data_IF_816410888990
#
_entry.id   IF_816410888990
#
_cell.length_a   1.000
_cell.length_b   1.000
_cell.length_c   1.000
_cell.angle_alpha   90.00
_cell.angle_beta   90.00
_cell.angle_gamma   90.00
#
_symmetry.space_group_name_H-M   'P 1'
#
loop_
_entity.id
_entity.type
_entity.pdbx_description
1 polymer ?
#
# COMPACT_ATOMS: atom_id res chain seq x y z
N UNK A 1 -23.38 17.84 21.14
CA UNK A 1 -23.47 18.44 19.92
C UNK A 1 -22.58 17.71 19.08
N UNK A 2 -22.71 17.37 17.56
CA UNK A 2 -22.47 16.75 16.37
C UNK A 2 -20.85 17.49 16.75
N UNK A 3 -19.89 17.20 16.85
CA UNK A 3 -18.83 17.85 16.47
C UNK A 3 -18.40 18.07 14.85
N UNK A 4 -17.92 19.13 14.53
CA UNK A 4 -18.09 19.57 13.37
C UNK A 4 -16.70 19.32 12.94
N UNK A 5 -17.21 17.99 11.74
CA UNK A 5 -16.43 17.37 11.14
C UNK A 5 -15.41 18.52 10.38
N UNK A 6 -14.28 18.12 10.79
CA UNK A 6 -13.08 19.01 10.17
C UNK A 6 -12.66 19.04 8.25
N UNK A 7 -12.38 20.11 7.73
CA UNK A 7 -12.61 19.94 6.50
C UNK A 7 -11.30 18.73 6.35
N UNK A 8 -11.59 18.04 5.42
CA UNK A 8 -9.75 17.52 4.50
C UNK A 8 -9.10 18.30 4.25
N UNK A 9 -7.83 17.92 3.94
CA UNK A 9 -7.14 18.70 3.48
C UNK A 9 -5.88 17.96 2.95
N UNK A 10 -5.34 18.14 1.92
CA UNK A 10 -4.10 17.19 1.35
C UNK A 10 -3.48 18.00 0.55
N UNK A 11 -2.46 17.25 -0.50
CA UNK A 11 -1.65 18.15 -1.50
C UNK A 11 -2.07 17.65 -3.15
N UNK A 12 -2.59 18.80 -3.91
CA UNK A 12 -3.09 18.37 -4.96
C UNK A 12 -1.88 18.32 -6.05
N UNK A 13 -1.67 17.49 -7.14
CA UNK A 13 -0.60 17.40 -7.65
C UNK A 13 -0.27 17.56 -9.23
N UNK A 14 0.12 18.14 -10.02
CA UNK A 14 -0.01 18.36 -11.40
C UNK A 14 -1.22 17.74 -12.21
N UNK A 15 -0.80 15.79 -12.07
CA UNK A 15 -1.71 15.14 -12.91
C UNK A 15 -3.22 15.37 -11.92
N UNK A 16 -3.41 15.97 -11.15
CA UNK A 16 -4.91 16.33 -10.28
C UNK A 16 -4.94 15.05 -9.49
N UNK A 17 -4.15 14.19 -9.39
CA UNK A 17 -3.97 13.38 -7.69
C UNK A 17 -3.67 13.84 -6.64
N UNK A 18 -4.30 13.43 -5.33
CA UNK A 18 -4.19 13.79 -4.48
C UNK A 18 -3.70 13.14 -3.53
N UNK A 19 -2.32 13.78 -2.74
CA UNK A 19 -1.47 13.30 -1.82
C UNK A 19 -2.34 13.65 -0.49
N UNK A 20 -1.64 12.41 0.54
CA UNK A 20 -2.03 13.14 2.10
C UNK A 20 -0.55 13.82 2.70
N UNK A 21 0.30 13.36 2.50
CA UNK A 21 1.88 13.57 2.58
C UNK A 21 2.54 14.11 1.43
N UNK A 22 3.98 14.27 1.85
CA UNK A 22 4.85 15.61 0.75
C UNK A 22 6.44 15.00 0.95
N UNK A 23 6.30 14.04 0.78
CA UNK A 23 7.78 13.38 1.19
C UNK A 23 8.72 13.76 -0.62
N UNK A 24 9.89 14.09 -0.42
CA UNK A 24 10.98 14.09 -1.33
C UNK A 24 11.88 12.42 -0.86
N UNK A 25 11.94 11.73 -2.26
CA UNK A 25 12.29 10.30 -2.25
C UNK A 25 13.90 10.47 -3.41
N UNK A 26 14.64 9.24 -2.50
CA UNK A 26 15.69 8.98 -3.78
C UNK A 26 15.28 7.76 -3.84
N UNK A 27 15.35 7.31 -5.26
CA UNK A 27 14.61 5.97 -5.62
C UNK A 27 15.73 5.43 -6.20
N UNK A 28 16.44 4.15 -6.04
CA UNK A 28 17.08 3.73 -6.31
C UNK A 28 16.65 2.61 -7.52
N UNK A 29 17.33 2.56 -8.71
CA UNK A 29 16.64 1.72 -9.84
C UNK A 29 17.27 0.10 -9.47
N UNK A 30 18.17 -0.14 -8.73
CA UNK A 30 18.49 -1.59 -8.61
C UNK A 30 19.46 -1.25 -7.04
N UNK A 31 19.49 -2.41 -6.65
CA UNK A 31 20.19 -2.91 -5.33
C UNK A 31 21.66 -2.31 -5.39
N UNK A 32 22.76 -2.06 -6.48
CA UNK A 32 23.62 -1.78 -6.32
C UNK A 32 23.62 0.19 -6.11
N UNK A 33 23.24 0.36 -6.38
CA UNK A 33 22.43 2.14 -6.31
C UNK A 33 22.03 2.21 -4.94
N UNK A 34 21.67 1.87 -3.86
CA UNK A 34 20.99 2.11 -2.38
C UNK A 34 22.15 2.71 -1.96
N UNK A 35 23.08 2.70 -2.10
CA UNK A 35 24.55 3.02 -0.80
C UNK A 35 24.58 4.40 -1.70
N UNK A 36 24.33 4.83 -2.43
CA UNK A 36 24.49 5.87 -3.02
C UNK A 36 23.39 7.57 -3.14
N UNK A 37 22.33 6.29 -3.08
CA UNK A 37 20.74 7.09 -2.32
C UNK A 37 20.82 7.51 -1.33
N UNK A 38 21.27 6.42 -0.13
CA UNK A 38 21.43 5.98 1.18
C UNK A 38 22.39 7.41 1.80
N UNK A 39 23.66 7.63 1.05
CA UNK A 39 24.37 8.79 1.19
C UNK A 39 23.81 9.98 0.83
N UNK A 40 23.30 10.37 -0.32
CA UNK A 40 23.06 11.25 -0.88
C UNK A 40 21.64 12.04 0.18
N UNK A 41 20.88 10.97 0.55
CA UNK A 41 19.91 11.38 1.51
C UNK A 41 19.65 12.20 3.02
N UNK A 42 21.55 10.87 3.38
CA UNK A 42 22.02 11.74 4.83
C UNK A 42 22.78 12.70 4.73
N UNK A 43 23.20 13.35 3.41
CA UNK A 43 23.26 15.20 3.09
C UNK A 43 22.47 16.25 3.95
N UNK A 44 21.00 15.23 2.97
CA UNK A 44 20.21 16.51 2.90
C UNK A 44 18.62 16.11 3.95
N UNK A 45 18.67 16.21 4.98
CA UNK A 45 18.02 16.16 5.78
C UNK A 45 16.45 16.55 5.91
N UNK A 46 15.10 15.61 6.22
CA UNK A 46 13.94 15.41 5.52
C UNK A 46 13.77 14.66 4.62
N UNK A 47 14.72 14.33 3.39
CA UNK A 47 14.72 13.39 2.08
C UNK A 47 14.85 12.36 2.88
N UNK A 48 14.05 11.04 1.54
CA UNK A 48 14.05 9.92 2.20
C UNK A 48 14.21 8.96 1.15
N UNK A 49 15.76 7.91 1.41
CA UNK A 49 16.02 6.78 0.40
C UNK A 49 15.25 6.07 0.74
N UNK A 50 14.55 4.96 -0.01
CA UNK A 50 13.90 3.82 -0.60
C UNK A 50 14.89 2.85 -0.98
N UNK A 51 15.48 1.98 -0.30
CA UNK A 51 16.60 0.91 -0.93
C UNK A 51 15.67 -0.27 -1.15
N UNK A 52 16.20 -1.27 -2.11
CA UNK A 52 15.63 -2.34 -2.22
C UNK A 52 16.45 -3.06 -2.65
N UNK A 53 16.12 -4.78 -2.88
CA UNK A 53 17.02 -6.35 -3.10
C UNK A 53 16.78 -6.14 -4.94
N UNK A 54 15.86 -5.80 -5.74
CA UNK A 54 16.12 -5.94 -6.96
C UNK A 54 16.41 -4.76 -8.09
N UNK A 55 16.46 -4.91 -9.23
CA UNK A 55 16.52 -4.40 -10.21
C UNK A 55 17.74 -4.90 -11.80
N UNK A 56 18.63 -5.88 -11.02
CA UNK A 56 19.39 -6.27 -12.06
C UNK A 56 19.02 -7.89 -12.64
N UNK A 57 19.49 -7.97 -13.84
CA UNK A 57 18.98 -8.82 -14.47
C UNK A 57 17.70 -9.97 -14.52
N UNK A 58 16.79 -8.64 -14.70
CA UNK A 58 15.43 -9.19 -14.82
C UNK A 58 14.79 -9.14 -15.84
N UNK A 59 14.27 -9.89 -16.31
CA UNK A 59 13.65 -10.20 -18.13
C UNK A 59 12.16 -10.69 -17.95
N UNK A 60 11.63 -9.79 -19.19
CA UNK A 60 10.22 -10.27 -19.79
C UNK A 60 9.35 -9.80 -18.47
N UNK A 61 8.39 -10.26 -18.55
CA UNK A 61 7.06 -8.95 -17.35
C UNK A 61 7.58 -8.92 -15.99
N UNK A 62 8.86 -9.95 -15.66
CA UNK A 62 9.31 -9.66 -14.19
C UNK A 62 10.00 -8.51 -14.28
N UNK A 63 10.76 -7.86 -15.77
CA UNK A 63 11.56 -6.55 -15.73
C UNK A 63 10.24 -5.21 -15.44
N UNK A 64 9.46 -5.54 -16.22
CA UNK A 64 8.04 -4.73 -16.62
C UNK A 64 7.58 -4.44 -15.06
N UNK A 65 7.18 -5.51 -14.48
CA UNK A 65 6.78 -5.25 -12.96
C UNK A 65 7.66 -4.72 -12.31
N UNK A 66 9.20 -4.97 -12.15
CA UNK A 66 9.80 -4.03 -11.52
C UNK A 66 9.58 -2.69 -11.56
N UNK A 67 10.00 -2.30 -13.06
CA UNK A 67 9.61 -0.52 -13.96
C UNK A 67 8.14 -0.02 -13.67
N UNK A 68 6.94 -0.69 -13.74
CA UNK A 68 5.81 -0.69 -13.05
C UNK A 68 5.76 -0.28 -11.46
N UNK A 69 6.65 -1.21 -10.27
CA UNK A 69 6.66 -0.89 -9.03
C UNK A 69 7.30 0.43 -8.68
N UNK A 70 8.77 1.00 -9.48
CA UNK A 70 9.27 2.11 -9.22
C UNK A 70 8.76 3.11 -9.80
N UNK A 71 8.45 3.11 -10.81
CA UNK A 71 7.47 4.28 -11.11
C UNK A 71 6.83 4.84 -11.03
N UNK A 72 5.54 3.62 -10.63
CA UNK A 72 4.66 4.02 -9.72
C UNK A 72 4.97 4.34 -8.45
N UNK A 73 6.29 4.12 -7.50
CA UNK A 73 6.46 4.27 -5.95
C UNK A 73 6.80 5.81 -6.25
N UNK A 74 7.51 6.27 -7.25
CA UNK A 74 7.95 7.70 -7.89
C UNK A 74 6.48 8.42 -7.71
N UNK A 75 5.91 7.91 -8.91
CA UNK A 75 4.38 8.72 -9.21
C UNK A 75 3.61 8.72 -8.12
N UNK A 76 3.33 8.11 -7.21
CA UNK A 76 2.50 8.30 -5.69
C UNK A 76 2.39 9.40 -5.45
N UNK A 77 0.83 10.07 -5.62
CA UNK A 77 0.65 11.30 -4.65
C UNK A 77 0.99 11.86 -3.36
N UNK A 78 2.02 10.79 -2.26
CA UNK A 78 2.23 11.10 -1.06
C UNK A 78 3.60 11.86 -1.50
N UNK A 79 4.04 11.35 -2.64
CA UNK A 79 5.73 11.70 -3.04
C UNK A 79 5.49 13.29 -3.68
N UNK A 80 6.77 14.32 -3.40
CA UNK A 80 6.11 15.82 -4.25
C UNK A 80 7.27 15.80 -4.93
N UNK A 81 8.66 14.94 -5.30
CA UNK A 81 9.51 15.21 -6.08
C UNK A 81 10.66 14.22 -5.81
N UNK A 82 11.03 13.46 -6.74
CA UNK A 82 12.02 12.10 -6.97
C UNK A 82 13.63 12.53 -7.43
N UNK A 83 14.52 12.00 -6.45
CA UNK A 83 16.00 11.97 -7.43
C UNK A 83 16.26 10.49 -8.21
N UNK A 84 16.44 10.17 -8.77
CA UNK A 84 16.35 8.75 -9.24
C UNK A 84 17.71 8.31 -9.34
N UNK A 85 18.39 7.36 -8.50
CA UNK A 85 19.77 6.87 -8.97
C UNK A 85 20.41 5.27 -9.49
N UNK A 86 20.61 5.18 -10.73
CA UNK A 86 20.87 3.70 -10.63
C UNK A 86 22.17 3.49 -11.34
N UNK A 87 22.80 2.39 -11.95
CA UNK A 87 23.66 1.93 -12.41
C UNK A 87 24.07 2.51 -13.67
N UNK A 88 22.37 2.05 -14.77
CA UNK A 88 22.44 1.87 -16.34
C UNK A 88 21.91 3.24 -16.79
N UNK A 89 22.43 4.18 -17.88
CA UNK A 89 21.60 5.44 -17.87
C UNK A 89 20.69 4.69 -18.36
N UNK A 90 20.23 3.95 -19.28
CA UNK A 90 18.82 3.80 -20.07
C UNK A 90 17.40 3.35 -18.90
N UNK A 91 17.63 2.62 -17.88
CA UNK A 91 16.84 2.25 -16.89
C UNK A 91 16.64 3.27 -16.29
N UNK A 92 17.95 4.23 -15.84
CA UNK A 92 17.63 4.99 -15.00
C UNK A 92 16.56 6.01 -15.60
N UNK A 93 16.77 6.83 -16.83
CA UNK A 93 15.97 7.63 -17.45
C UNK A 93 15.06 6.75 -17.84
N UNK A 94 14.51 5.91 -18.03
CA UNK A 94 13.06 4.84 -18.41
C UNK A 94 12.49 5.18 -17.04
N UNK A 95 13.08 5.07 -15.68
CA UNK A 95 12.41 5.30 -14.62
C UNK A 95 11.94 6.92 -14.65
N UNK A 96 12.92 8.03 -14.66
CA UNK A 96 12.61 9.00 -14.53
C UNK A 96 11.49 9.68 -15.43
N UNK A 97 11.16 9.11 -16.66
CA UNK A 97 10.17 9.58 -17.80
C UNK A 97 8.87 9.14 -17.31
N UNK A 98 9.06 7.54 -16.84
CA UNK A 98 7.97 6.82 -15.90
C UNK A 98 7.28 8.03 -15.32
N UNK A 99 8.10 8.74 -14.19
CA UNK A 99 7.43 9.46 -13.31
C UNK A 99 7.28 10.61 -13.86
N UNK A 100 8.18 11.67 -14.74
CA UNK A 100 8.05 12.94 -15.31
C UNK A 100 6.68 13.02 -15.90
N UNK A 101 5.98 11.89 -16.34
CA UNK A 101 4.33 11.88 -17.02
C UNK A 101 3.40 12.46 -15.75
N UNK A 102 3.54 12.50 -14.63
CA UNK A 102 2.75 12.87 -13.64
C UNK A 102 2.99 14.62 -13.03
N UNK A 103 4.04 15.37 -14.33
CA UNK A 103 4.31 16.73 -14.40
C UNK A 103 4.89 16.98 -12.62
N UNK A 104 5.55 15.67 -11.84
CA UNK A 104 6.33 16.84 -10.87
C UNK A 104 7.71 16.44 -10.63
N UNK A 105 8.33 17.08 -10.57
CA UNK A 105 9.93 17.18 -10.30
C UNK A 105 10.12 16.19 -10.12
N UNK A 106 11.56 15.58 -11.08
CA UNK A 106 12.05 14.37 -10.84
C UNK A 106 13.65 14.55 -11.58
N UNK A 107 14.93 13.94 -11.39
CA UNK A 107 16.07 13.93 -12.20
C UNK A 107 16.86 12.36 -11.69
N UNK A 108 17.45 12.09 -13.08
CA UNK A 108 18.36 10.99 -12.72
C UNK A 108 19.62 11.37 -12.82
N UNK A 109 20.27 10.80 -11.85
CA UNK A 109 21.66 10.27 -12.36
C UNK A 109 22.12 8.73 -12.16
N UNK A 110 23.48 8.50 -13.22
CA UNK A 110 23.77 6.84 -12.87
C UNK A 110 25.15 7.01 -12.83
N UNK A 111 25.36 6.08 -11.87
CA UNK A 111 26.72 5.67 -11.19
C UNK A 111 27.30 5.25 -12.58
N UNK A 112 27.31 4.55 -13.21
CA UNK A 112 28.45 4.01 -14.75
C UNK A 112 28.78 5.74 -15.33
N UNK A 113 30.22 5.22 -15.37
CA UNK A 113 31.44 5.94 -16.06
C UNK A 113 31.42 7.17 -14.97
N UNK A 114 30.34 7.78 -14.00
CA UNK A 114 30.67 9.02 -12.91
C UNK A 114 31.17 8.63 -11.33
N UNK A 115 31.15 7.33 -10.93
CA UNK A 115 31.48 6.95 -9.94
C UNK A 115 30.25 7.39 -8.41
N UNK A 116 30.41 7.01 -7.19
CA UNK A 116 29.32 7.37 -6.14
C UNK A 116 29.82 8.78 -5.89
N UNK A 117 30.85 9.25 -5.47
CA UNK A 117 31.09 10.45 -5.23
C UNK A 117 30.38 11.78 -5.93
N UNK A 118 30.93 11.64 -6.96
CA UNK A 118 30.22 12.40 -8.13
C UNK A 118 29.10 12.64 -7.96
N UNK A 119 28.23 11.60 -7.96
CA UNK A 119 26.75 11.28 -8.53
C UNK A 119 25.89 11.39 -7.25
N UNK A 120 26.57 11.08 -5.79
CA UNK A 120 25.96 11.75 -4.50
C UNK A 120 25.88 13.06 -4.67
N UNK A 121 27.40 13.72 -5.04
CA UNK A 121 27.43 15.11 -4.85
C UNK A 121 26.04 15.85 -5.75
N UNK A 122 25.81 15.53 -6.75
CA UNK A 122 24.65 15.77 -8.15
C UNK A 122 23.48 15.88 -7.06
N UNK A 123 23.42 14.39 -7.09
CA UNK A 123 21.99 14.15 -6.11
C UNK A 123 21.60 15.02 -4.82
N UNK A 124 22.72 15.21 -3.99
CA UNK A 124 22.40 15.63 -2.94
C UNK A 124 22.15 17.28 -3.39
N UNK A 125 22.48 18.20 -4.01
CA UNK A 125 22.76 19.38 -4.64
C UNK A 125 21.13 19.65 -5.20
N UNK A 126 20.19 18.10 -5.90
CA UNK A 126 19.16 18.21 -6.43
C UNK A 126 17.94 17.71 -5.50
N UNK A 127 18.70 17.13 -4.39
CA UNK A 127 17.60 16.90 -3.31
C UNK A 127 16.96 18.33 -2.35
N UNK A 128 18.27 19.19 -2.32
CA UNK A 128 17.92 20.26 -1.67
C UNK A 128 17.15 21.60 -2.25
N UNK A 129 17.43 21.17 -3.66
CA UNK A 129 16.38 22.08 -3.90
C UNK A 129 14.93 21.63 -4.44
N UNK A 130 14.95 20.35 -4.46
CA UNK A 130 13.33 19.92 -4.10
C UNK A 130 12.81 19.92 -3.58
N UNK A 131 13.68 19.73 -1.99
CA UNK A 131 13.06 19.99 -0.45
C UNK A 131 12.94 20.99 -0.11
N UNK A 132 13.12 22.10 -0.77
CA UNK A 132 13.01 23.37 -0.32
C UNK A 132 11.55 23.56 -1.10
N UNK A 133 11.39 23.90 -2.89
CA UNK A 133 10.52 23.65 -3.28
C UNK A 133 8.97 22.67 -2.59
N UNK A 134 9.23 21.69 -2.54
CA UNK A 134 8.58 21.08 -1.76
C UNK A 134 7.59 21.44 -0.55
N UNK A 135 8.99 22.00 0.57
CA UNK A 135 8.24 22.77 1.89
C UNK A 135 7.51 23.89 1.87
N UNK A 136 7.41 24.78 0.47
CA UNK A 136 6.63 26.01 0.39
C UNK A 136 5.33 25.20 -0.34
N UNK A 137 5.00 23.95 -0.38
CA UNK A 137 3.68 23.24 -1.20
C UNK A 137 2.37 23.28 0.35
N UNK A 138 1.45 24.12 0.11
CA UNK A 138 0.32 24.15 1.37
C UNK A 138 -0.54 22.95 1.12
N UNK A 139 -1.38 22.68 2.07
CA UNK A 139 -2.21 21.58 1.70
C UNK A 139 -3.67 22.39 1.36
N UNK A 140 -4.27 21.67 0.57
CA UNK A 140 -5.65 22.48 -0.07
C UNK A 140 -6.51 21.35 0.64
N UNK A 141 -7.85 22.26 0.60
CA UNK A 141 -9.13 21.60 0.64
C UNK A 141 -9.30 20.18 -0.55
N UNK A 142 -9.76 19.49 0.28
CA UNK A 142 -9.67 18.09 -0.53
C UNK A 142 -11.01 17.14 -0.57
N UNK A 143 -11.72 16.74 -1.09
CA UNK A 143 -12.86 15.67 -0.92
C UNK A 143 -12.74 14.31 -0.70
N UNK A 144 -13.25 13.36 -0.08
CA UNK A 144 -12.35 12.12 0.26
C UNK A 144 -12.84 11.36 -1.21
N UNK A 145 -13.80 11.55 -2.00
CA UNK A 145 -13.88 10.86 -3.17
C UNK A 145 -12.19 11.30 -4.02
N UNK A 146 -11.67 12.10 -3.85
CA UNK A 146 -9.99 12.20 -4.25
C UNK A 146 -9.52 11.50 -3.90
N UNK A 147 -9.69 10.67 -2.93
CA UNK A 147 -7.96 10.00 -2.31
C UNK A 147 -8.01 8.22 -2.58
N UNK A 148 -7.41 7.77 -2.52
CA UNK A 148 -7.33 7.01 -2.75
C UNK A 148 -6.97 5.28 -1.42
N UNK A 149 -7.48 4.89 -1.39
CA UNK A 149 -7.61 4.09 -0.23
C UNK A 149 -6.96 2.71 -0.54
N UNK A 150 -6.23 1.93 0.15
CA UNK A 150 -6.04 0.56 -0.29
C UNK A 150 -6.26 -0.48 1.49
N UNK A 151 -6.37 -1.86 0.96
CA UNK A 151 -7.07 -2.05 2.37
C UNK A 151 -5.95 -4.36 2.29
N UNK A 152 -5.47 -4.23 3.22
CA UNK A 152 -5.22 -5.43 3.60
C UNK A 152 -5.32 -6.43 5.10
N UNK A 153 -5.68 -7.44 5.35
CA UNK A 153 -5.18 -7.75 6.55
C UNK A 153 -3.63 -8.26 7.16
N UNK A 154 -3.79 -8.37 8.22
CA UNK A 154 -2.13 -9.42 8.47
C UNK A 154 -2.21 -10.13 10.15
N UNK A 155 -1.16 -10.93 9.99
CA UNK A 155 -1.79 -11.79 11.25
C UNK A 155 -3.09 -12.36 12.10
N UNK A 156 -3.81 -12.52 11.16
CA UNK A 156 -5.43 -12.89 11.23
C UNK A 156 -5.84 -13.19 12.66
N UNK A 157 -6.37 -13.43 13.23
CA UNK A 157 -6.87 -14.36 14.81
C UNK A 157 -8.69 -14.54 14.27
N UNK A 158 -9.13 -14.40 15.03
CA UNK A 158 -10.59 -15.28 15.29
C UNK A 158 -10.88 -14.06 15.76
N UNK A 159 -10.74 -12.82 16.75
CA UNK A 159 -11.12 -11.33 16.51
C UNK A 159 -11.45 -10.71 15.38
N UNK A 160 -10.42 -11.14 14.12
CA UNK A 160 -10.30 -10.01 13.23
C UNK A 160 -11.55 -10.23 12.32
N UNK A 161 -11.88 -11.41 11.84
CA UNK A 161 -13.54 -11.75 11.20
C UNK A 161 -14.28 -11.39 11.65
N UNK A 162 -14.71 -11.02 13.25
CA UNK A 162 -15.42 -10.63 13.48
C UNK A 162 -16.03 -9.07 14.31
N UNK A 163 -14.40 -8.53 14.06
CA UNK A 163 -14.92 -6.99 14.77
C UNK A 163 -13.44 -6.48 13.53
N UNK A 164 -12.38 -6.26 13.70
CA UNK A 164 -11.83 -5.48 12.87
C UNK A 164 -11.71 -5.43 11.11
N UNK A 165 -12.16 -6.67 10.76
CA UNK A 165 -12.69 -7.06 9.08
C UNK A 165 -13.70 -6.11 8.97
N UNK A 166 -15.01 -6.14 9.93
CA UNK A 166 -16.16 -5.78 10.20
C UNK A 166 -16.04 -4.21 10.10
N UNK A 167 -14.90 -3.72 10.90
CA UNK A 167 -15.25 -2.33 11.32
C UNK A 167 -14.55 -1.81 9.69
N UNK A 168 -13.29 -2.21 9.51
CA UNK A 168 -12.93 -1.79 8.17
C UNK A 168 -14.05 -1.94 6.99
N UNK A 169 -15.22 -2.90 6.77
CA UNK A 169 -15.19 -3.17 5.79
C UNK A 169 -16.56 -1.49 5.32
N UNK A 170 -17.46 -1.19 6.98
CA UNK A 170 -17.87 0.37 7.35
C UNK A 170 -17.05 1.35 6.44
N UNK A 171 -15.58 1.57 6.44
CA UNK A 171 -14.95 2.68 6.13
C UNK A 171 -14.69 2.19 4.32
N UNK A 172 -14.90 1.30 4.05
CA UNK A 172 -14.47 0.69 2.88
C UNK A 172 -15.97 1.38 1.68
N UNK A 173 -16.81 0.84 2.37
CA UNK A 173 -18.53 1.38 2.14
C UNK A 173 -18.64 2.76 1.77
N UNK A 174 -18.14 3.23 2.75
CA UNK A 174 -18.61 5.11 3.19
C UNK A 174 -17.60 5.55 2.18
N UNK A 175 -16.28 5.12 1.67
CA UNK A 175 -15.40 5.66 1.06
C UNK A 175 -15.52 5.61 -0.77
N UNK A 176 -16.36 4.46 -0.52
CA UNK A 176 -17.18 4.02 -2.37
C UNK A 176 -18.39 5.27 -2.80
N UNK A 177 -18.77 5.40 -1.65
CA UNK A 177 -20.09 5.80 -1.34
C UNK A 177 -19.80 7.74 -1.64
N UNK A 178 -18.15 7.89 -1.21
CA UNK A 178 -18.27 9.20 -0.90
C UNK A 178 -17.09 9.71 -2.86
N UNK A 179 -17.40 8.56 -3.50
CA UNK A 179 -16.79 8.54 -4.62
C UNK A 179 -15.39 8.00 -4.38
N UNK A 180 -14.59 7.76 -3.88
CA UNK A 180 -13.54 7.26 -3.58
C UNK A 180 -12.66 5.55 -4.17
N UNK A 181 -11.81 5.70 -4.78
CA UNK A 181 -11.20 4.68 -5.14
C UNK A 181 -10.56 4.22 -3.56
N UNK A 182 -10.73 2.10 -3.58
CA UNK A 182 -10.61 1.46 -2.66
C UNK A 182 -10.16 0.07 -3.29
N UNK A 183 -8.31 -0.03 -2.95
CA UNK A 183 -8.17 -1.31 -3.67
C UNK A 183 -7.82 -2.19 -2.77
N UNK A 184 -7.94 -3.34 -2.75
CA UNK A 184 -7.93 -4.95 -1.98
C UNK A 184 -7.18 -5.94 -2.83
N UNK A 185 -6.42 -6.83 -2.22
CA UNK A 185 -5.77 -8.12 -2.52
C UNK A 185 -5.94 -9.34 -2.03
N UNK A 186 -4.61 -9.38 -1.71
CA UNK A 186 -4.49 -11.35 -0.96
C UNK A 186 -4.79 -12.49 -1.96
N UNK A 187 -4.44 -12.17 -3.02
CA UNK A 187 -5.31 -13.32 -4.00
C UNK A 187 -5.07 -14.47 -3.30
N UNK A 188 -4.24 -15.27 -2.45
CA UNK A 188 -4.37 -16.74 -2.25
C UNK A 188 -5.61 -16.65 -0.98
N UNK A 189 -5.76 -15.81 0.12
CA UNK A 189 -6.73 -15.30 1.15
C UNK A 189 -8.04 -15.66 0.50
N UNK A 190 -7.89 -15.54 -0.49
CA UNK A 190 -9.28 -15.68 -1.19
C UNK A 190 -9.93 -16.83 -1.21
N UNK A 191 -9.01 -17.94 -1.33
CA UNK A 191 -9.58 -19.33 -1.44
C UNK A 191 -10.43 -20.47 -0.22
N UNK A 192 -11.30 -20.33 -1.57
CA UNK A 192 -12.48 -21.39 -0.81
C UNK A 192 -14.02 -20.11 -0.34
N UNK A 193 -13.54 -18.95 -0.92
CA UNK A 193 -14.68 -17.85 -1.12
C UNK A 193 -14.51 -16.76 -1.92
N UNK A 194 -14.03 -16.94 -3.00
CA UNK A 194 -13.27 -16.43 -4.15
C UNK A 194 -14.83 -16.19 -4.79
N UNK A 195 -15.53 -16.66 -4.77
CA UNK A 195 -16.92 -17.00 -5.87
C UNK A 195 -17.49 -15.35 -5.21
N UNK A 196 -17.45 -15.60 -3.74
CA UNK A 196 -18.29 -14.49 -3.34
C UNK A 196 -17.82 -13.04 -3.63
N UNK A 197 -16.41 -12.81 -3.82
CA UNK A 197 -16.15 -12.00 -4.83
C UNK A 197 -16.65 -11.53 -6.15
N UNK A 198 -16.28 -12.89 -7.17
CA UNK A 198 -16.63 -12.74 -8.06
C UNK A 198 -18.34 -12.53 -8.63
N UNK A 199 -19.54 -13.25 -7.59
CA UNK A 199 -20.76 -12.74 -7.36
C UNK A 199 -20.44 -11.29 -7.19
N UNK A 200 -19.88 -10.41 -6.53
CA UNK A 200 -19.77 -8.75 -6.31
C UNK A 200 -19.11 -8.29 -7.38
N UNK A 201 -18.74 -8.49 -8.79
CA UNK A 201 -18.40 -8.14 -10.02
C UNK A 201 -19.55 -7.72 -10.42
N UNK A 202 -18.88 -6.25 -10.86
CA UNK A 202 -20.07 -5.11 -11.44
C UNK A 202 -20.95 -5.62 -12.55
N UNK A 203 -20.26 -6.73 -13.76
CA UNK A 203 -20.07 -7.19 -14.55
C UNK A 203 -19.59 -8.84 -14.82
N UNK A 204 -19.88 -8.92 -15.99
CA UNK A 204 -19.50 -10.55 -16.00
C UNK A 204 -17.98 -10.06 -17.36
N UNK A 205 -17.68 -8.95 -17.59
CA UNK A 205 -16.18 -8.81 -17.59
C UNK A 205 -15.29 -9.10 -16.58
N UNK A 206 -15.26 -8.02 -15.52
CA UNK A 206 -14.32 -7.95 -14.39
C UNK A 206 -14.61 -8.93 -13.85
N UNK A 207 -15.73 -9.68 -13.67
CA UNK A 207 -15.90 -11.10 -12.94
C UNK A 207 -14.78 -12.20 -13.86
N UNK A 208 -14.67 -11.78 -14.86
CA UNK A 208 -13.55 -13.10 -15.82
C UNK A 208 -12.36 -12.58 -15.39
N UNK A 209 -12.24 -11.10 -16.02
CA UNK A 209 -10.95 -10.51 -15.59
C UNK A 209 -10.44 -11.35 -13.69
N UNK A 210 -11.18 -10.96 -12.92
CA UNK A 210 -11.03 -11.54 -11.25
C UNK A 210 -10.45 -12.96 -11.31
N UNK A 211 -11.49 -13.40 -12.24
CA UNK A 211 -11.05 -15.65 -11.85
C UNK A 211 -10.22 -15.81 -12.67
N UNK A 212 -9.57 -14.85 -13.84
CA UNK A 212 -8.74 -15.43 -14.61
C UNK A 212 -7.35 -14.87 -14.31
N UNK A 213 -7.48 -13.92 -12.86
CA UNK A 213 -5.95 -13.38 -12.05
C UNK A 213 -6.23 -14.53 -11.08
N UNK A 214 -7.25 -14.80 -10.67
CA UNK A 214 -7.04 -15.55 -9.34
C UNK A 214 -6.86 -16.91 -9.88
N UNK A 215 -7.33 -17.84 -11.08
CA UNK A 215 -6.69 -19.32 -11.27
C UNK A 215 -5.06 -18.92 -12.03
N UNK A 216 -4.45 -17.93 -12.53
CA UNK A 216 -3.45 -18.17 -13.00
C UNK A 216 -2.80 -18.08 -11.72
N UNK A 217 -2.90 -17.23 -10.63
CA UNK A 217 -2.34 -17.60 -9.11
C UNK A 217 -2.18 -18.57 -8.68
N UNK A 218 -3.63 -19.34 -8.60
CA UNK A 218 -3.29 -21.24 -8.15
C UNK A 218 -2.47 -21.79 -8.86
N UNK A 219 -2.76 -21.42 -10.61
CA UNK A 219 -2.19 -22.24 -11.42
C UNK A 219 -0.52 -22.34 -10.74
N UNK A 220 0.10 -21.06 -10.28
CA UNK A 220 1.29 -21.33 -10.59
C UNK A 220 2.01 -22.25 -9.14
N UNK A 221 0.85 -21.45 -7.73
CA UNK A 221 1.28 -22.40 -7.06
C UNK A 221 1.07 -24.11 -6.79
N UNK A 222 0.34 -24.57 -7.34
CA UNK A 222 0.16 -25.98 -7.85
C UNK A 222 0.95 -26.22 -8.44
N UNK A 223 1.46 -25.56 -9.55
CA UNK A 223 2.86 -26.40 -10.61
C UNK A 223 4.44 -26.47 -9.64
N UNK A 224 4.43 -25.81 -8.30
CA UNK A 224 5.42 -25.86 -7.28
C UNK A 224 5.22 -26.87 -6.61
N UNK A 225 4.03 -28.16 -7.11
CA UNK A 225 3.69 -28.66 -6.38
C UNK A 225 3.29 -28.41 -4.61
N UNK A 226 3.09 -27.33 -4.02
CA UNK A 226 2.43 -27.00 -2.96
C UNK A 226 0.93 -26.32 -2.64
N UNK A 227 0.78 -26.99 -1.95
CA UNK A 227 -0.76 -27.13 -1.62
C UNK A 227 -1.06 -25.73 -0.66
N UNK A 228 -2.36 -24.81 -0.96
CA UNK A 228 -2.78 -23.61 -0.29
C UNK A 228 -3.21 -24.25 1.11
N UNK A 229 -3.87 -25.16 1.21
CA UNK A 229 -4.56 -25.96 2.21
C UNK A 229 -3.40 -26.23 3.55
N UNK A 230 -2.21 -26.39 2.99
CA UNK A 230 -1.01 -26.81 3.78
C UNK A 230 0.06 -25.74 4.12
N UNK A 231 -0.05 -24.56 3.27
CA UNK A 231 0.73 -23.17 3.47
C UNK A 231 -0.06 -22.35 4.33
N UNK A 232 -1.41 -21.91 4.17
CA UNK A 232 -2.44 -21.11 4.59
C UNK A 232 -3.24 -21.93 5.35
N UNK A 233 -4.01 -21.58 6.74
CA UNK A 233 -3.51 -20.33 7.58
C UNK A 233 -1.74 -19.95 8.04
N UNK A 234 -1.35 -19.50 8.37
CA UNK A 234 -0.07 -19.05 8.55
C UNK A 234 0.11 -20.07 10.19
N UNK A 235 1.19 -20.23 10.90
CA UNK A 235 1.34 -20.62 12.12
C UNK A 235 0.74 -19.47 13.15
N UNK A 236 1.64 -18.45 12.65
CA UNK A 236 1.16 -17.44 13.65
C UNK A 236 -1.16 -17.26 13.72
N UNK A 237 -1.50 -17.49 12.71
CA UNK A 237 -3.14 -17.10 12.64
C UNK A 237 -3.47 -18.67 12.75
N UNK A 238 -3.16 -19.78 13.24
CA UNK A 238 -3.21 -21.06 13.78
C UNK A 238 -3.57 -20.59 15.33
N UNK A 239 -2.24 -20.16 15.55
CA UNK A 239 -2.42 -20.01 17.12
C UNK A 239 -3.38 -18.80 17.29
N UNK A 240 -3.88 -17.92 16.63
CA UNK A 240 -5.21 -16.81 16.67
C UNK A 240 -6.38 -17.59 16.61
N UNK A 241 -6.49 -18.82 16.66
CA UNK A 241 -7.42 -19.91 16.35
C UNK A 241 -7.75 -19.85 15.26
N UNK A 242 -7.50 -19.86 14.03
CA UNK A 242 -7.99 -19.80 12.80
C UNK A 242 -7.69 -21.44 12.36
N UNK A 243 -9.04 -22.41 11.83
CA UNK A 243 -8.77 -23.86 11.85
C UNK A 243 -8.34 -24.29 10.54
N UNK A 244 -9.46 -23.13 9.29
CA UNK A 244 -8.86 -23.19 8.33
C UNK A 244 -8.68 -22.57 7.38
N UNK A 245 -8.34 -22.69 5.84
CA UNK A 245 -8.01 -21.32 5.17
C UNK A 245 -9.45 -20.95 4.25
N UNK A 246 -10.57 -21.33 4.28
CA UNK A 246 -11.86 -20.81 3.81
C UNK A 246 -12.27 -19.90 5.17
N UNK A 247 -12.64 -20.23 6.58
CA UNK A 247 -12.80 -19.65 7.77
C UNK A 247 -11.72 -18.06 8.23
N UNK A 248 -10.35 -18.05 7.60
CA UNK A 248 -9.68 -16.92 7.03
C UNK A 248 -10.22 -16.32 5.96
N UNK A 249 -10.72 -16.82 5.11
CA UNK A 249 -10.76 -16.05 3.86
C UNK A 249 -12.48 -15.31 3.70
N UNK A 250 -13.32 -15.62 4.31
CA UNK A 250 -14.16 -15.45 5.51
C UNK A 250 -14.17 -13.22 6.44
N UNK A 251 -13.16 -13.76 6.73
CA UNK A 251 -12.67 -12.42 7.39
C UNK A 251 -12.01 -11.47 6.35
N UNK A 252 -11.02 -12.40 5.28
CA UNK A 252 -10.96 -11.67 4.39
C UNK A 252 -11.71 -10.85 3.41
N UNK A 253 -12.67 -11.42 3.16
CA UNK A 253 -13.80 -10.61 2.31
C UNK A 253 -14.59 -9.92 2.93
N UNK A 254 -15.10 -9.98 4.27
CA UNK A 254 -15.38 -9.42 5.03
C UNK A 254 -15.03 -7.88 5.52
N UNK A 255 -13.59 -7.45 5.17
CA UNK A 255 -13.06 -6.40 5.38
C UNK A 255 -13.20 -5.19 3.68
N UNK A 256 -13.99 -5.75 2.84
CA UNK A 256 -13.93 -5.52 1.68
C UNK A 256 -15.30 -4.90 1.20
N UNK A 257 -16.04 -4.92 2.28
CA UNK A 257 -17.28 -3.95 2.27
C UNK A 257 -18.52 -4.94 1.82
N UNK A 258 -19.63 -4.38 1.05
CA UNK A 258 -20.91 -4.31 0.67
C UNK A 258 -20.68 -4.04 -0.73
N UNK A 259 -20.08 -3.10 -1.48
CA UNK A 259 -20.30 -2.54 -2.68
C UNK A 259 -19.34 -3.25 -3.61
N UNK A 260 -19.78 -3.85 -5.04
CA UNK A 260 -19.32 -4.17 -6.09
C UNK A 260 -17.79 -4.14 -6.63
N UNK A 261 -17.77 -4.91 -6.63
CA UNK A 261 -15.97 -4.73 -7.52
C UNK A 261 -16.63 -4.29 -8.69
N UNK A 262 -15.08 -2.95 -8.88
CA UNK A 262 -15.62 -2.40 -10.24
C UNK A 262 -14.44 -3.29 -11.22
N UNK A 263 -13.39 -3.11 -11.13
CA UNK A 263 -12.34 -3.92 -11.69
C UNK A 263 -11.46 -4.80 -10.95
N UNK A 264 -10.45 -5.49 -11.53
CA UNK A 264 -9.51 -5.90 -11.57
C UNK A 264 -8.33 -6.19 -11.51
N UNK A 265 -7.01 -5.80 -10.94
CA UNK A 265 -6.22 -5.29 -11.67
C UNK A 265 -4.82 -6.13 -11.69
N UNK A 266 -4.22 -5.91 -12.20
CA UNK A 266 -2.13 -6.59 -12.23
C UNK A 266 -1.59 -6.07 -11.46
N UNK A 267 -0.79 -6.64 -11.22
CA UNK A 267 0.15 -6.14 -9.75
C UNK A 267 0.88 -4.70 -10.68
N UNK A 268 0.68 -3.78 -9.28
CA UNK A 268 1.15 -2.32 -9.50
C UNK A 268 0.42 -1.63 -10.41
N UNK A 269 -0.83 -1.97 -11.29
CA UNK A 269 -1.82 -1.22 -12.30
C UNK A 269 -2.25 -0.35 -11.65
N UNK A 270 -1.91 0.31 -11.81
CA UNK A 270 -3.13 1.67 -11.38
C UNK A 270 -4.49 1.93 -11.72
N UNK A 271 -5.71 2.03 -11.00
CA UNK A 271 -6.74 1.78 -11.36
C UNK A 271 -7.16 3.35 -12.14
N UNK A 272 -8.76 2.82 -13.32
CA UNK A 272 -8.71 3.93 -13.66
C UNK A 272 -10.62 4.09 -13.93
N UNK A 273 -11.19 3.46 -12.59
CA UNK A 273 -12.12 3.59 -12.12
C UNK A 273 -12.56 3.84 -10.65
N UNK A 274 -13.49 5.01 -10.23
CA UNK A 274 -13.18 4.75 -9.09
C UNK A 274 -14.32 3.60 -8.52
N UNK A 275 -14.28 3.30 -6.49
CA UNK A 275 -14.81 2.39 -6.42
C UNK A 275 -13.92 1.10 -5.96
N UNK A 276 -14.52 0.08 -5.45
CA UNK A 276 -13.88 -1.30 -5.04
C UNK A 276 -12.95 -1.96 -6.42
N UNK A 277 -11.66 -1.90 -6.23
CA UNK A 277 -11.01 -2.20 -7.10
C UNK A 277 -10.02 -3.55 -6.23
N UNK A 278 -9.95 -4.52 -7.03
CA UNK A 278 -9.46 -5.72 -7.28
C UNK A 278 -7.64 -5.44 -7.59
N UNK A 279 -6.93 -5.82 -6.90
CA UNK A 279 -5.40 -6.03 -7.04
C UNK A 279 -4.60 -7.62 -7.10
N UNK A 280 -4.18 -8.20 -8.05
CA UNK A 280 -3.65 -9.64 -7.83
C UNK A 280 -2.58 -8.82 -6.99
N UNK A 281 -2.27 -9.58 -5.82
CA UNK A 281 -1.56 -9.27 -5.17
C UNK A 281 -1.04 -10.52 -4.09
N UNK A 282 0.35 -10.86 -3.82
CA UNK A 282 0.80 -11.66 -2.45
C UNK A 282 0.16 -11.32 -1.07
N UNK A 283 -0.27 -12.31 -0.53
CA UNK A 283 -0.49 -11.73 0.72
C UNK A 283 0.49 -11.37 1.75
N UNK A 284 1.85 -11.76 1.75
CA UNK A 284 2.69 -11.03 2.23
C UNK A 284 2.94 -9.32 2.21
N UNK A 285 2.68 -9.01 3.45
CA UNK A 285 2.55 -7.46 3.86
C UNK A 285 3.08 -6.44 3.07
N UNK A 286 4.74 -6.58 3.13
CA UNK A 286 5.18 -5.36 2.82
C UNK A 286 5.51 -5.63 1.06
N UNK A 287 5.13 -6.49 0.64
CA UNK A 287 4.93 -6.89 -1.13
C UNK A 287 3.45 -6.39 -1.77
N UNK A 288 2.64 -6.22 -0.55
CA UNK A 288 1.24 -6.10 -1.07
C UNK A 288 1.40 -4.55 -0.76
N UNK A 289 1.56 -4.01 0.13
CA UNK A 289 1.23 -2.43 0.63
C UNK A 289 2.52 -1.64 -0.70
N UNK A 290 3.41 -2.19 -1.02
CA UNK A 290 3.93 -1.63 -2.04
C UNK A 290 3.42 -1.95 -3.37
N UNK A 291 3.07 -2.73 -3.82
CA UNK A 291 2.20 -2.72 -4.75
C UNK A 291 1.06 -1.60 -4.66
N UNK A 292 0.44 -1.71 -3.74
CA UNK A 292 -0.73 -0.28 -3.76
C UNK A 292 -0.14 0.72 -3.56
N UNK A 293 0.78 1.01 -2.92
CA UNK A 293 1.33 2.48 -2.80
C UNK A 293 2.11 2.97 -4.45
N UNK A 294 2.32 1.54 -5.09
CA UNK A 294 3.03 2.10 -6.38
C UNK A 294 1.85 2.16 -7.27
N UNK A 295 0.50 1.71 -6.94
CA UNK A 295 -0.52 1.94 -7.88
C UNK A 295 -1.42 3.87 -7.80
N UNK A 296 -0.65 4.12 -6.79
CA UNK A 296 -1.18 5.58 -6.06
C UNK A 296 -1.94 5.44 -4.41
N UNK A 297 -2.21 4.31 -4.11
CA UNK A 297 -2.62 4.65 -3.00
C UNK A 297 -2.28 5.55 -1.56
N UNK A 298 -2.59 6.13 -1.05
CA UNK A 298 -2.16 7.42 -0.16
C UNK A 298 -2.25 6.92 1.16
N UNK A 299 -3.49 5.96 1.34
CA UNK A 299 -3.28 5.62 2.77
C UNK A 299 -4.03 4.11 2.95
N UNK A 300 -3.80 3.22 4.16
CA UNK A 300 -3.43 1.81 3.92
C UNK A 300 -4.18 1.55 5.54
N UNK A 301 -5.12 0.80 4.90
CA UNK A 301 -5.51 0.24 6.32
C UNK A 301 -5.31 -1.26 6.69
N UNK A 302 -5.21 -1.48 7.77
CA UNK A 302 -4.28 -2.93 8.16
C UNK A 302 -5.09 -3.63 9.60
N UNK A 303 -6.22 -3.98 9.59
CA UNK A 303 -6.45 -5.14 10.42
C UNK A 303 -5.86 -6.18 10.77
N UNK A 304 -5.39 -6.33 12.04
CA UNK A 304 -4.93 -6.97 12.37
C UNK A 304 -5.31 -7.58 13.78
N UNK A 305 -4.64 -9.25 13.71
CA UNK A 305 -5.49 -10.19 15.20
C UNK A 305 -4.44 -9.63 15.83
N UNK A 306 -2.89 -10.51 15.93
CA UNK A 306 -1.67 -10.85 16.52
C UNK A 306 -1.04 -9.46 16.91
N UNK A 307 -1.06 -8.16 15.81
CA UNK A 307 -0.27 -7.04 15.68
C UNK A 307 0.98 -7.18 15.06
N UNK A 308 0.69 -7.55 13.78
CA UNK A 308 1.88 -7.66 12.62
C UNK A 308 2.29 -5.71 12.52
N UNK A 309 3.57 -5.44 12.33
CA UNK A 309 4.12 -4.26 12.72
C UNK A 309 4.45 -3.19 11.58
N UNK A 310 4.29 -3.62 10.33
CA UNK A 310 4.02 -3.85 8.98
C UNK A 310 4.40 -1.90 8.70
N UNK A 311 5.04 -1.42 7.89
CA UNK A 311 4.52 0.00 7.32
C UNK A 311 4.97 0.05 6.07
N UNK A 312 5.32 1.32 6.21
CA UNK A 312 5.73 1.37 4.47
C UNK A 312 6.33 3.51 4.07
N UNK A 313 7.04 3.11 3.37
CA UNK A 313 7.75 4.58 3.15
C UNK A 313 7.02 5.42 2.57
N UNK A 314 5.93 5.51 1.94
CA UNK A 314 5.46 6.81 1.76
C UNK A 314 3.82 6.39 1.82
N UNK A 315 3.35 5.23 2.36
CA UNK A 315 2.27 5.28 2.13
C UNK A 315 1.75 4.81 4.21
N UNK A 316 1.00 5.91 4.82
CA UNK A 316 0.68 5.57 6.07
C UNK A 316 0.05 4.52 6.33
N UNK A 317 0.14 3.94 7.31
CA UNK A 317 -0.53 2.53 7.55
C UNK A 317 -0.96 2.79 9.16
N UNK A 318 -2.37 2.59 8.81
CA UNK A 318 -3.31 2.86 10.27
C UNK A 318 -3.65 1.21 10.59
N UNK A 319 -3.07 1.08 11.64
CA UNK A 319 -3.60 0.02 12.27
C UNK A 319 -4.84 -0.48 13.46
N UNK A 320 -5.49 -1.41 12.78
CA UNK A 320 -7.02 -1.57 14.23
C UNK A 320 -6.46 -2.72 14.06
N UNK A 321 -7.12 -3.22 15.35
CA UNK A 321 -7.47 -4.36 16.42
C UNK A 321 -8.40 -4.88 16.63
N UNK A 322 -9.18 -5.84 17.17
CA UNK A 322 -10.37 -6.55 17.67
C UNK A 322 -9.56 -7.13 18.74
N UNK A 323 -8.31 -7.48 18.84
CA UNK A 323 -8.36 -8.10 19.88
C UNK A 323 -7.72 -7.43 21.01
N UNK A 324 -8.63 -8.03 22.55
CA UNK A 324 -8.29 -7.05 23.50
C UNK A 324 -6.78 -6.77 24.16
N UNK A 325 -6.08 -8.11 23.96
CA UNK A 325 -4.73 -8.70 24.41
C UNK A 325 -3.87 -7.49 23.41
N UNK A 326 -3.47 -7.50 22.35
CA UNK A 326 -3.14 -6.81 21.28
C UNK A 326 -3.08 -5.38 21.24
N UNK A 327 -4.25 -4.91 21.49
CA UNK A 327 -4.98 -3.70 22.02
C UNK A 327 -3.81 -3.14 23.41
N UNK A 328 -4.07 -3.83 24.36
CA UNK A 328 -3.60 -3.50 25.46
C UNK A 328 -1.43 -3.22 25.33
N UNK A 329 -1.40 -4.49 24.28
CA UNK A 329 0.02 -5.05 24.72
C UNK A 329 1.44 -4.16 23.45
N UNK A 330 0.41 -3.93 22.67
CA UNK A 330 1.23 -2.97 21.32
C UNK A 330 0.81 -2.11 20.98
N UNK A 331 0.60 -0.66 22.14
CA UNK A 331 -0.16 0.30 22.11
C UNK A 331 0.49 1.44 20.81
N UNK A 332 1.74 1.49 20.99
CA UNK A 332 2.62 1.93 20.31
C UNK A 332 1.97 1.94 18.47
N UNK A 333 2.03 0.41 18.33
CA UNK A 333 1.46 0.05 16.88
C UNK A 333 -0.40 0.09 16.34
N UNK A 334 -0.89 0.44 17.29
CA UNK A 334 -2.02 0.26 17.11
C UNK A 334 -3.15 1.46 17.11
N UNK A 335 -3.58 1.81 15.84
CA UNK A 335 -3.71 3.49 15.58
C UNK A 335 -5.25 2.92 16.26
N UNK A 336 -6.06 2.30 16.12
CA UNK A 336 -7.68 1.74 16.74
C UNK A 336 -7.83 0.55 17.79
N UNK A 337 -8.42 0.60 18.60
CA UNK A 337 -8.55 -0.26 19.48
C UNK A 337 -10.33 -0.32 19.24
N UNK A 338 -10.66 -1.70 18.63
CA UNK A 338 -12.24 -1.70 18.43
C UNK A 338 -12.53 -2.84 18.90
N UNK A 339 -11.66 -2.95 19.85
CA UNK A 339 -12.28 -4.96 20.63
C UNK A 339 -13.48 -4.52 21.71
N UNK A 340 -13.99 -3.40 21.69
CA UNK A 340 -15.23 -2.67 22.51
C UNK A 340 -16.43 -3.24 21.39
N UNK A 341 -16.04 -3.36 20.03
CA UNK A 341 -17.38 -3.92 19.46
C UNK A 341 -17.80 -5.53 20.20
N UNK A 342 -16.95 -6.49 20.25
CA UNK A 342 -16.77 -7.86 20.19
C UNK A 342 -17.51 -7.76 21.59
N UNK A 343 -17.09 -6.71 22.93
CA UNK A 343 -17.46 -6.76 24.21
C UNK A 343 -19.14 -6.31 23.85
N UNK A 344 -19.65 -5.49 23.12
CA UNK A 344 -20.83 -5.31 23.01
C UNK A 344 -21.06 -3.79 23.51
N UNK A 345 -19.85 -3.28 23.60
CA UNK A 345 -20.04 -1.97 24.28
C UNK A 345 -20.83 -0.85 23.49
N UNK A 346 -20.46 -0.99 21.88
CA UNK A 346 -21.33 -0.08 21.17
C UNK A 346 -21.03 -0.88 19.83
N UNK A 347 -22.13 -0.62 18.77
CA UNK A 347 -22.19 -1.44 17.46
C UNK A 347 -21.62 -0.98 16.17
N UNK A 348 -21.61 -2.31 15.54
CA UNK A 348 -20.62 -1.78 13.96
C UNK A 348 -20.71 -0.60 13.46
N UNK A 349 -21.52 -0.18 13.47
CA UNK A 349 -21.56 1.49 12.76
C UNK A 349 -20.94 2.56 13.44
N UNK A 350 -21.03 2.45 15.12
CA UNK A 350 -19.83 3.35 15.87
C UNK A 350 -18.44 3.02 15.67
N UNK A 351 -18.00 1.79 15.71
CA UNK A 351 -16.90 1.28 15.26
C UNK A 351 -16.16 2.18 14.14
N UNK A 352 -17.28 1.56 12.86
CA UNK A 352 -16.98 2.62 11.61
C UNK A 352 -16.71 4.19 12.01
N UNK A 353 -17.52 4.88 12.65
CA UNK A 353 -17.24 6.36 12.94
C UNK A 353 -16.23 6.24 13.56
N UNK A 354 -15.53 5.54 14.43
CA UNK A 354 -14.22 5.82 15.32
C UNK A 354 -12.97 5.67 14.19
N UNK A 355 -12.80 4.96 13.01
CA UNK A 355 -12.05 4.55 11.90
C UNK A 355 -11.93 5.37 11.12
N UNK A 356 -13.11 5.89 11.24
CA UNK A 356 -13.74 7.51 9.68
C UNK A 356 -12.59 8.55 10.35
N UNK A 357 -13.00 8.55 11.42
CA UNK A 357 -12.38 10.06 12.35
C UNK A 357 -10.61 9.50 12.27
N UNK A 358 -10.16 8.60 12.49
CA UNK A 358 -8.66 7.76 12.69
C UNK A 358 -8.31 8.49 11.01
N UNK A 359 -9.07 7.97 10.23
CA UNK A 359 -8.61 8.12 8.77
C UNK A 359 -8.47 9.95 8.42
N UNK A 360 -9.39 10.32 9.14
CA UNK A 360 -10.07 12.13 8.75
C UNK A 360 -8.85 12.74 9.08
N UNK A 361 -8.06 12.36 10.57
CA UNK A 361 -7.26 12.88 11.04
C UNK A 361 -5.84 12.70 10.73
N UNK A 362 -5.69 11.65 9.88
CA UNK A 362 -3.96 11.18 9.17
C UNK A 362 -3.83 11.65 7.56
N UNK A 363 -5.22 12.01 7.41
CA UNK A 363 -5.25 12.50 5.85
C UNK A 363 -4.77 14.12 6.64
N UNK A 364 -5.62 14.69 7.62
CA UNK A 364 -5.03 15.98 8.27
C UNK A 364 -3.84 15.91 8.66
N UNK A 365 -2.98 14.66 8.62
CA UNK A 365 -1.75 14.97 8.99
C UNK A 365 -1.22 14.33 10.04
N UNK A 366 -1.93 13.82 10.97
CA UNK A 366 -1.63 12.85 11.80
C UNK A 366 -0.53 11.63 11.54
N UNK A 367 0.41 11.72 12.34
CA UNK A 367 1.08 10.54 12.02
C UNK A 367 0.56 9.57 12.08
N UNK A 368 0.40 7.90 11.48
CA UNK A 368 0.27 6.72 12.22
C UNK A 368 1.24 5.88 13.33
N UNK A 369 1.00 5.17 14.09
CA UNK A 369 2.04 4.39 14.98
C UNK A 369 3.33 3.62 14.17
N UNK A 370 2.64 3.09 12.75
CA UNK A 370 3.88 2.65 11.43
C UNK A 370 4.81 4.07 11.26
N UNK A 371 4.24 4.99 11.17
CA UNK A 371 5.35 6.18 10.96
C UNK A 371 6.00 6.60 11.86
N UNK A 372 5.38 7.05 13.22
CA UNK A 372 6.36 7.15 14.54
C UNK A 372 7.26 6.27 14.70
N UNK A 373 6.81 5.24 14.62
CA UNK A 373 8.25 4.18 15.16
C UNK A 373 8.86 3.77 14.09
N UNK A 374 9.00 4.46 12.77
CA UNK A 374 10.04 4.45 11.81
C UNK A 374 10.08 3.37 10.66
N UNK A 375 8.53 2.41 10.75
CA UNK A 375 8.56 0.97 9.73
C UNK A 375 8.58 1.87 8.23
N UNK A 376 9.30 1.19 7.31
CA UNK A 376 9.70 1.36 6.32
C UNK A 376 10.27 0.21 5.36
N UNK A 377 8.96 -0.83 5.45
CA UNK A 377 9.34 -1.93 5.02
C UNK A 377 8.75 -1.76 3.51
N UNK A 378 9.85 -2.33 2.68
CA UNK A 378 9.76 -1.76 0.93
C UNK A 378 10.56 -2.93 0.21
N UNK A 379 9.06 -3.59 -0.24
CA UNK A 379 9.60 -5.16 -1.16
C UNK A 379 8.92 -5.72 -2.28
N UNK A 380 9.45 -5.58 -3.35
CA UNK A 380 8.76 -5.53 -4.96
C UNK A 380 9.07 -6.67 -5.09
N UNK A 381 7.63 -7.69 -5.92
CA UNK A 381 7.22 -8.79 -6.20
C UNK A 381 8.36 -8.82 -7.34
N UNK A 382 8.54 -10.37 -6.97
CA UNK A 382 9.39 -11.25 -7.90
C UNK A 382 8.64 -11.91 -8.63
N UNK A 383 8.55 -12.64 -10.03
CA UNK A 383 8.14 -13.14 -10.26
C UNK A 383 8.77 -14.69 -11.04
N UNK A 384 10.41 -14.45 -11.02
CA UNK A 384 11.17 -15.65 -11.38
C UNK A 384 12.50 -15.04 -10.84
N UNK A 385 13.49 -16.40 -10.98
CA UNK A 385 15.06 -16.03 -10.57
C UNK A 385 15.59 -14.92 -11.33
N UNK A 386 16.44 -14.47 -10.86
CA UNK A 386 17.43 -13.48 -12.26
C UNK A 386 18.34 -14.39 -13.18
N UNK A 387 18.40 -13.93 -14.84
CA UNK A 387 19.17 -14.33 -15.44
C UNK A 387 20.98 -14.67 -14.73
#
# INVERSE_FOLDING_TARGET
>A
MAEQRRPLTGYRRPDGRVGIRNHVIVLPVDDLSNAACEAAANIVPGTLAIPHAYGRLQFGEDLELHFRSIIGTGANPNVAAVVVIGIEPSWTERVVQGIAATGKPVEGFSIERHGDLRTIEKAARTLARFHQDASELQREPVERGELMLSIKCGESDTTSGLGSCPTTSEAVDRWVDAGGTVLFGETSELTGGEHLIAERCVNDEVRKKFQGLYDRYLARIEAEGANLLGSQPTQGNIRGGLSTIEEKAMGNIAKTGSVPVVDALEPAEAPTVPGLNFMDTSSAAAECVTLMAAAGAVLHLFPTGQGNVIGHPIEPVIKLTANPVTAETMTEHIDLDCSGLLRREYPLPHAGDQLMDICDRTINGRLTGAELMGHREFALTRLYPSA
#
